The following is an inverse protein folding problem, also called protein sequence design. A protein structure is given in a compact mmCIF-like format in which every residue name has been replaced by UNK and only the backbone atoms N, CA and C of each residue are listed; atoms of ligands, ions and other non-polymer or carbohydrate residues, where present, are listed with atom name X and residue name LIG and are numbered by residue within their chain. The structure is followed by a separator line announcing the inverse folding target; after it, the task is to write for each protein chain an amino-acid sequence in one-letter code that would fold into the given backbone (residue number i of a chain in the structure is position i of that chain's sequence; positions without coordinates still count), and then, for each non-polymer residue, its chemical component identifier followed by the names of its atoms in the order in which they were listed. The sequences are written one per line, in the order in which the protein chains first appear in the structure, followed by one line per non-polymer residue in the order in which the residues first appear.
data_IF_269040909282
#
_entry.id   IF_269040909282
#
_cell.length_a   1.000
_cell.length_b   1.000
_cell.length_c   1.000
_cell.angle_alpha   90.00
_cell.angle_beta   90.00
_cell.angle_gamma   90.00
#
_symmetry.space_group_name_H-M   'P 1'
#
loop_
_entity.id
_entity.type
_entity.pdbx_description
1 polymer ?
#
# COMPACT_ATOMS: atom_id res chain seq x y z
N UNK A 1 7.94 -14.21 3.85
CA UNK A 1 7.17 -12.94 3.68
C UNK A 1 6.06 -12.90 3.13
N UNK A 2 5.48 -11.80 3.57
CA UNK A 2 3.95 -11.69 2.93
C UNK A 2 4.11 -10.91 1.46
N UNK A 3 3.10 -11.45 0.52
CA UNK A 3 3.22 -10.15 -0.43
C UNK A 3 2.82 -9.02 -0.39
N UNK A 4 3.34 -8.02 -1.16
CA UNK A 4 3.49 -6.90 -0.62
C UNK A 4 2.50 -6.13 -2.50
N UNK A 5 1.38 -6.12 -2.12
CA UNK A 5 0.23 -5.28 -2.85
C UNK A 5 0.33 -3.74 -3.09
N UNK A 6 0.59 -2.78 -3.89
CA UNK A 6 0.82 -1.77 -3.65
C UNK A 6 -0.66 -0.84 -4.92
N UNK A 7 -1.39 -0.11 -3.92
CA UNK A 7 -2.50 0.59 -4.87
C UNK A 7 -1.68 1.74 -5.34
N UNK A 8 -1.67 2.18 -5.93
CA UNK A 8 -1.05 3.40 -6.76
C UNK A 8 -0.95 4.12 -8.05
N UNK A 9 -2.11 5.44 -8.21
CA UNK A 9 -2.02 6.57 -9.05
C UNK A 9 -2.04 7.71 -8.47
N UNK A 10 -1.35 8.73 -9.08
CA UNK A 10 -1.30 9.88 -9.23
C UNK A 10 -2.48 10.76 -8.93
N UNK A 11 -3.59 10.35 -9.67
CA UNK A 11 -4.83 11.26 -10.10
C UNK A 11 -5.46 10.82 -8.71
N UNK A 12 -5.83 11.88 -7.95
CA UNK A 12 -7.04 11.96 -7.19
C UNK A 12 -8.20 11.34 -7.61
N UNK A 13 -9.01 10.80 -7.06
CA UNK A 13 -10.11 10.19 -7.50
C UNK A 13 -10.54 8.76 -8.47
N UNK A 14 -9.48 8.44 -8.36
CA UNK A 14 -9.39 6.60 -9.32
C UNK A 14 -9.77 6.38 -8.96
N UNK A 15 -10.36 5.74 -7.17
CA UNK A 15 -10.74 4.90 -6.92
C UNK A 15 -10.06 3.87 -6.12
N UNK A 16 -8.76 4.05 -5.89
CA UNK A 16 -7.31 3.69 -5.04
C UNK A 16 -7.81 3.29 -3.94
N UNK A 17 -8.63 3.94 -2.95
CA UNK A 17 -8.73 3.05 -1.54
C UNK A 17 -9.97 2.70 -1.17
N UNK A 18 -11.09 2.58 -2.40
CA UNK A 18 -12.34 1.95 -3.00
C UNK A 18 -11.34 0.53 -3.03
N UNK A 19 -10.60 0.44 -4.38
CA UNK A 19 -9.91 -0.55 -4.99
C UNK A 19 -8.97 -1.44 -3.52
N UNK A 20 -8.32 -0.57 -2.68
CA UNK A 20 -7.31 -1.36 -1.76
C UNK A 20 -8.45 -1.93 -0.66
N UNK A 21 -9.75 -1.85 -0.13
CA UNK A 21 -10.67 -1.99 0.53
C UNK A 21 -10.80 -3.23 -0.10
N UNK A 22 -11.54 -3.33 -1.13
CA UNK A 22 -12.15 -4.75 -1.87
C UNK A 22 -11.17 -5.57 -2.07
N UNK A 23 -9.76 -5.39 -2.60
CA UNK A 23 -8.79 -6.41 -2.36
C UNK A 23 -8.68 -7.24 -1.19
N UNK A 24 -8.40 -6.18 -0.09
CA UNK A 24 -8.10 -6.66 1.29
C UNK A 24 -9.36 -7.13 1.95
N UNK A 25 -10.22 -6.61 1.89
CA UNK A 25 -11.48 -8.27 2.08
C UNK A 25 -11.50 -9.08 1.34
N UNK A 26 -11.31 -9.21 0.18
CA UNK A 26 -11.17 -10.21 -0.69
C UNK A 26 -10.78 -11.40 -0.19
N UNK A 27 -9.44 -11.25 -0.10
CA UNK A 27 -8.60 -11.86 0.32
C UNK A 27 -8.44 -12.39 1.81
N UNK A 28 -9.50 -11.47 2.72
CA UNK A 28 -9.61 -12.18 3.80
C UNK A 28 -10.76 -13.12 4.06
N UNK A 29 -11.23 -13.14 3.15
CA UNK A 29 -12.66 -13.84 2.96
C UNK A 29 -12.45 -14.73 2.03
N UNK A 30 -11.35 -15.02 1.01
CA UNK A 30 -10.25 -16.77 0.96
C UNK A 30 -9.48 -16.71 1.81
N UNK A 31 -9.44 -16.68 3.43
CA UNK A 31 -8.69 -17.05 4.43
C UNK A 31 -7.27 -16.53 4.57
N UNK A 32 -6.81 -15.60 4.07
CA UNK A 32 -5.43 -14.95 4.12
C UNK A 32 -5.55 -13.68 5.03
N UNK A 33 -4.23 -13.66 6.13
CA UNK A 33 -4.25 -12.80 7.03
C UNK A 33 -3.32 -11.23 5.86
N UNK A 34 -3.85 -10.84 5.86
CA UNK A 34 -4.05 -8.99 5.11
C UNK A 34 -3.70 -7.76 6.18
N UNK A 35 -2.40 -7.90 6.06
CA UNK A 35 -1.77 -6.19 6.68
C UNK A 35 -2.83 -5.18 5.99
N UNK A 36 -2.73 -3.97 6.33
CA UNK A 36 -3.21 -2.68 5.89
C UNK A 36 -2.48 -1.41 6.27
N UNK A 37 -1.77 -0.68 5.06
CA UNK A 37 -1.46 0.60 5.42
C UNK A 37 -1.81 2.02 4.68
N UNK A 38 -2.30 2.73 4.75
CA UNK A 38 -2.36 3.85 4.42
C UNK A 38 -1.84 5.30 4.11
N UNK A 39 -1.18 5.48 3.25
CA UNK A 39 -0.35 6.44 3.08
C UNK A 39 -0.75 7.61 2.81
N UNK A 40 -1.92 7.75 2.49
CA UNK A 40 -2.56 9.27 2.50
C UNK A 40 -2.88 10.01 4.35
N UNK A 41 -1.46 10.16 4.56
CA UNK A 41 -1.40 10.84 5.71
C UNK A 41 -2.89 11.74 6.32
N UNK A 42 -2.92 12.64 5.11
CA UNK A 42 -4.00 13.33 5.63
C UNK A 42 -5.40 12.85 5.57
N UNK A 43 -5.88 12.14 4.15
CA UNK A 43 -7.39 11.70 4.42
C UNK A 43 -7.65 10.51 4.97
N UNK A 44 -6.24 9.74 5.16
CA UNK A 44 -7.06 8.23 5.72
C UNK A 44 -7.80 7.13 4.99
N UNK A 45 -8.27 7.44 3.54
CA UNK A 45 -9.93 7.04 3.07
C UNK A 45 -9.82 5.60 3.59
N UNK A 46 -8.78 4.60 2.96
CA UNK A 46 -8.70 3.34 3.22
C UNK A 46 -8.30 2.91 5.14
N UNK A 47 -7.71 3.67 5.65
CA UNK A 47 -8.01 3.39 6.68
C UNK A 47 -9.63 3.61 7.83
N UNK A 48 -10.02 4.90 7.36
CA UNK A 48 -11.66 4.67 7.56
C UNK A 48 -12.46 3.60 7.12
N UNK A 49 -12.02 3.28 5.88
CA UNK A 49 -13.16 2.38 5.75
C UNK A 49 -13.17 0.82 6.63
N UNK A 50 -11.83 0.20 6.51
CA UNK A 50 -11.50 -0.72 8.02
C UNK A 50 -11.94 -0.48 9.11
N UNK A 51 -11.31 0.86 9.93
CA UNK A 51 -12.28 1.38 10.78
C UNK A 51 -14.10 0.77 11.03
N UNK A 52 -14.43 1.57 9.75
CA UNK A 52 -15.87 1.59 9.72
C UNK A 52 -16.43 0.03 9.68
N UNK A 53 -15.33 -0.47 9.36
CA UNK A 53 -16.15 -1.99 8.88
C UNK A 53 -15.99 -2.76 10.28
N UNK A 54 -14.86 -2.42 11.06
CA UNK A 54 -14.45 -3.23 12.43
C UNK A 54 -15.65 -2.94 13.56
N UNK A 55 -15.98 -1.64 12.96
CA UNK A 55 -17.28 -1.01 14.21
C UNK A 55 -18.22 -1.50 13.75
N UNK A 56 -19.17 -1.42 12.12
CA UNK A 56 -20.36 -2.34 11.81
C UNK A 56 -19.97 -3.73 12.22
N UNK A 57 -19.15 -4.29 12.19
CA UNK A 57 -18.93 -5.84 12.32
C UNK A 57 -19.16 -5.96 14.03
N UNK A 58 -19.31 -5.10 15.11
CA UNK A 58 -18.95 -5.73 16.13
C UNK A 58 -20.47 -4.63 16.92
N UNK A 59 -21.28 -4.13 15.91
CA UNK A 59 -22.25 -3.34 16.39
C UNK A 59 -22.81 -4.71 15.82
N UNK A 60 -23.04 -5.08 14.76
CA UNK A 60 -24.10 -6.26 14.47
C UNK A 60 -23.68 -7.55 15.18
N UNK A 61 -22.79 -7.88 15.73
CA UNK A 61 -22.31 -9.06 16.22
C UNK A 61 -22.15 -9.81 15.22
N UNK A 62 -20.99 -9.67 14.14
CA UNK A 62 -20.71 -10.72 13.31
C UNK A 62 -19.57 -10.43 13.10
N UNK A 63 -18.92 -11.80 13.18
CA UNK A 63 -17.79 -11.92 12.80
C UNK A 63 -17.08 -12.85 11.61
N UNK A 64 -16.89 -11.50 10.39
CA UNK A 64 -16.30 -11.38 9.91
C UNK A 64 -14.58 -11.35 9.72
N UNK A 65 -14.12 -11.57 8.81
CA UNK A 65 -12.64 -11.06 8.56
C UNK A 65 -12.30 -10.15 8.24
N UNK A 66 -11.51 -8.95 8.91
CA UNK A 66 -10.88 -7.52 8.53
C UNK A 66 -9.37 -7.69 8.13
N UNK A 67 -9.05 -6.78 7.15
CA UNK A 67 -7.64 -6.35 7.38
C UNK A 67 -6.99 -6.09 8.75
N UNK A 68 -5.72 -6.04 9.08
CA UNK A 68 -5.42 -5.88 9.98
C UNK A 68 -4.43 -4.72 10.05
N UNK A 69 -5.18 -3.49 10.21
CA UNK A 69 -4.56 -1.62 9.89
C UNK A 69 -3.58 -1.40 10.56
N UNK A 70 -2.63 -1.23 10.28
CA UNK A 70 -1.30 -0.28 11.13
C UNK A 70 -1.07 1.10 10.75
N UNK A 71 -1.08 1.79 11.75
CA UNK A 71 -0.28 2.85 11.05
C UNK A 71 0.87 3.40 11.08
N UNK A 72 1.47 4.11 10.38
CA UNK A 72 2.79 4.57 10.35
C UNK A 72 3.27 4.95 11.43
N UNK A 73 4.24 3.93 11.83
CA UNK A 73 4.96 4.70 13.43
C UNK A 73 5.53 6.02 13.13
N UNK A 74 5.94 6.80 14.64
CA UNK A 74 6.48 8.17 14.65
C UNK A 74 8.34 7.88 14.24
N UNK A 75 8.63 8.23 13.96
CA UNK A 75 10.75 8.59 14.15
C UNK A 75 10.62 9.85 14.11
N UNK A 76 11.53 9.49 15.68
CA UNK A 76 12.09 10.30 15.83
C UNK A 76 12.97 11.48 14.74
N UNK A 77 13.75 12.55 14.79
CA UNK A 77 14.80 12.97 14.27
C UNK A 77 15.85 12.51 14.84
N UNK A 78 16.22 12.43 15.93
CA UNK A 78 17.37 12.06 16.76
C UNK A 78 17.84 10.13 16.57
N UNK A 79 16.70 9.40 16.11
CA UNK A 79 17.05 8.30 15.56
C UNK A 79 17.44 7.88 14.30
N UNK A 80 17.89 8.73 13.61
CA UNK A 80 17.63 8.91 11.79
C UNK A 80 19.45 9.28 12.07
N UNK A 81 20.55 8.39 11.09
CA UNK A 81 21.47 8.55 10.39
C UNK A 81 21.46 9.96 9.40
N UNK A 82 22.70 10.14 9.51
CA UNK A 82 23.09 11.28 8.51
C UNK A 82 22.48 10.51 7.15
N UNK A 83 21.53 11.58 6.57
CA UNK A 83 21.29 11.03 4.93
C UNK A 83 20.07 10.60 5.04
N UNK A 84 19.47 9.24 6.22
CA UNK A 84 18.58 9.07 6.05
C UNK A 84 17.05 9.67 5.79
N UNK A 85 16.08 9.14 5.48
CA UNK A 85 14.72 9.56 5.47
C UNK A 85 13.49 9.42 6.50
N UNK A 86 13.45 10.20 7.43
CA UNK A 86 11.90 9.84 8.31
C UNK A 86 10.96 8.87 7.76
N UNK A 87 10.40 8.93 6.86
CA UNK A 87 9.47 8.22 5.64
C UNK A 87 9.89 6.71 5.18
N UNK A 88 11.34 6.41 4.95
CA UNK A 88 11.58 5.48 4.49
C UNK A 88 11.68 4.48 5.63
N UNK A 89 11.98 5.03 6.77
CA UNK A 89 12.19 4.15 7.76
C UNK A 89 10.54 3.61 8.51
N UNK A 90 10.00 4.47 8.50
CA UNK A 90 8.35 4.43 8.96
C UNK A 90 7.75 3.54 8.26
N UNK A 91 7.92 3.60 6.86
CA UNK A 91 7.48 2.51 6.01
C UNK A 91 7.79 0.72 5.80
N UNK A 92 9.03 0.94 6.13
CA UNK A 92 10.29 -0.42 6.24
C UNK A 92 9.67 -1.25 7.28
N UNK A 93 9.73 0.12 8.61
CA UNK A 93 8.85 -0.39 9.95
C UNK A 93 7.81 -1.05 10.11
N UNK A 94 6.85 -0.52 9.30
CA UNK A 94 5.57 -0.82 9.20
C UNK A 94 5.19 -2.35 8.59
N UNK A 95 6.18 -2.27 7.46
CA UNK A 95 6.00 -3.05 6.37
C UNK A 95 6.83 -4.76 6.90
N UNK A 96 7.78 -4.50 8.11
CA UNK A 96 8.70 -5.17 8.73
C UNK A 96 7.45 -5.89 9.68
N UNK A 97 6.34 -4.81 10.76
CA UNK A 97 5.96 -5.44 11.23
C UNK A 97 4.86 -6.19 11.08
N UNK A 98 4.26 -5.79 9.67
CA UNK A 98 3.02 -6.51 9.34
C UNK A 98 3.64 -8.06 8.41
N UNK A 99 4.85 -8.11 7.99
CA UNK A 99 6.10 -9.03 7.59
C UNK A 99 5.21 -10.84 7.91
N UNK A 100 5.50 -10.45 9.41
CA UNK A 100 5.22 -11.64 10.66
C UNK A 100 4.09 -12.17 10.73
N UNK A 101 3.05 -11.08 10.70
CA UNK A 101 1.83 -11.80 10.73
C UNK A 101 0.41 -11.26 9.65
N UNK A 102 1.08 -11.30 8.26
CA UNK A 102 0.28 -11.30 7.32
C UNK A 102 0.98 -12.11 5.99
N UNK A 103 0.00 -12.66 5.13
CA UNK A 103 0.27 -13.76 3.89
C UNK A 103 0.10 -12.24 2.64
N UNK A 104 -0.44 -11.39 3.05
CA UNK A 104 -0.54 -10.29 1.93
C UNK A 104 -0.55 -8.47 2.97
N UNK A 105 0.50 -7.67 1.97
CA UNK A 105 -0.09 -6.38 2.84
C UNK A 105 -0.38 -5.60 1.43
N UNK A 106 -1.44 -4.85 1.79
CA UNK A 106 -2.21 -3.94 1.16
C UNK A 106 -1.26 -2.36 1.14
N UNK A 107 -0.90 -1.48 0.12
CA UNK A 107 -0.48 -0.45 0.64
C UNK A 107 -1.28 0.23 -0.44
N UNK A 108 -1.81 1.48 0.42
CA UNK A 108 -3.37 2.75 -0.18
C UNK A 108 -2.11 3.63 -0.05
N UNK A 109 -1.47 3.98 -1.52
CA UNK A 109 -1.05 5.75 -1.89
C UNK A 109 -1.59 6.30 -2.06
N UNK A 110 -1.89 8.00 -1.57
CA UNK A 110 -1.96 9.01 -1.87
C UNK A 110 -2.08 9.39 -3.18
N UNK A 111 -2.94 10.42 -3.79
CA UNK A 111 -3.43 10.56 -5.30
C UNK A 111 -2.01 11.72 -5.51
N UNK A 112 -1.19 12.07 -5.26
CA UNK A 112 0.08 12.83 -5.57
C UNK A 112 1.51 12.23 -5.17
N UNK A 113 2.05 12.13 -6.06
CA UNK A 113 3.80 12.09 -6.12
C UNK A 113 4.72 12.25 -5.01
N UNK A 114 4.85 11.06 -3.96
CA UNK A 114 5.19 11.63 -2.16
C UNK A 114 6.33 10.78 -2.03
N UNK A 115 7.28 11.11 -1.47
CA UNK A 115 8.20 10.46 -0.98
C UNK A 115 8.01 8.53 -0.44
N UNK A 116 6.90 8.87 0.23
CA UNK A 116 6.48 7.34 0.73
C UNK A 116 5.84 6.60 -0.48
N UNK A 117 5.00 7.41 -1.34
CA UNK A 117 4.67 6.33 -2.78
C UNK A 117 5.46 5.64 -3.58
N UNK A 118 6.90 6.62 -3.92
CA UNK A 118 8.05 5.97 -4.26
C UNK A 118 8.42 4.99 -4.19
N UNK A 119 9.00 5.16 -2.35
CA UNK A 119 8.93 3.94 -1.38
C UNK A 119 8.56 2.49 -1.57
N UNK A 120 6.86 2.86 -1.30
CA UNK A 120 6.09 1.83 -1.77
C UNK A 120 6.40 0.94 -2.82
N UNK A 121 5.85 2.08 -3.94
CA UNK A 121 6.23 0.98 -5.43
C UNK A 121 7.68 0.37 -5.31
N UNK A 122 8.46 0.74 -4.73
CA UNK A 122 10.11 -0.19 -5.02
C UNK A 122 10.02 -1.26 -4.23
N UNK A 123 8.81 -1.33 -2.66
CA UNK A 123 8.92 -2.91 -2.24
C UNK A 123 7.90 -3.42 -2.85
N UNK A 124 6.41 -3.03 -4.10
CA UNK A 124 5.57 -3.75 -4.50
C UNK A 124 5.88 -5.11 -5.10
N UNK A 125 5.41 -6.47 -4.59
CA UNK A 125 5.41 -7.06 -5.55
C UNK A 125 4.12 -7.36 -6.69
N UNK A 126 3.05 -6.18 -6.39
CA UNK A 126 2.43 -6.40 -7.36
C UNK A 126 1.86 -4.43 -7.58
N UNK A 127 1.74 -3.92 -8.15
CA UNK A 127 1.21 -2.78 -8.18
C UNK A 127 -0.41 -2.99 -9.10
N UNK A 128 -1.14 -2.38 -7.98
CA UNK A 128 -2.54 -2.18 -9.12
C UNK A 128 -2.78 -0.48 -9.55
N UNK A 129 -2.48 -0.43 -10.70
CA UNK A 129 -3.18 1.49 -11.12
C UNK A 129 -4.86 1.14 -11.18
N UNK A 130 -5.47 1.54 -10.35
CA UNK A 130 -6.63 1.96 -11.09
C UNK A 130 -6.81 3.00 -12.02
N UNK A 131 -7.15 2.71 -12.76
CA UNK A 131 -7.51 4.06 -14.24
C UNK A 131 -9.30 4.26 -14.17
N UNK A 132 -9.29 5.53 -14.69
CA UNK A 132 -10.56 5.82 -14.98
C UNK A 132 -10.27 5.89 -16.59
N UNK A 133 -11.46 5.80 -17.73
CA UNK A 133 -11.77 5.69 -19.06
C UNK A 133 -11.34 6.45 -19.69
N UNK A 134 -10.50 7.83 -19.32
CA UNK A 134 -9.49 8.72 -19.85
C UNK A 134 -8.17 8.50 -20.08
N UNK A 135 -8.11 8.51 -21.75
CA UNK A 135 -6.58 8.43 -21.95
C UNK A 135 -5.33 9.57 -21.52
N UNK A 136 -5.93 10.34 -20.54
CA UNK A 136 -4.68 11.43 -19.61
C UNK A 136 -4.29 10.57 -18.64
N UNK A 137 -5.19 9.54 -18.33
CA UNK A 137 -4.75 9.00 -16.75
C UNK A 137 -3.81 8.01 -17.87
N UNK A 138 -3.70 7.15 -18.63
CA UNK A 138 -2.85 6.10 -18.96
C UNK A 138 -1.47 6.34 -19.50
N UNK A 139 -1.34 7.91 -20.28
CA UNK A 139 -0.29 8.42 -20.47
C UNK A 139 0.01 9.41 -19.37
N UNK A 140 -0.13 9.65 -18.50
CA UNK A 140 0.41 10.05 -16.74
C UNK A 140 1.06 8.91 -16.18
N UNK A 141 0.12 7.43 -16.06
CA UNK A 141 0.17 6.47 -15.80
C UNK A 141 1.95 5.66 -15.82
N UNK A 142 1.85 5.61 -17.46
CA UNK A 142 2.72 5.07 -18.10
C UNK A 142 4.26 5.54 -18.14
N UNK A 143 4.14 7.02 -18.11
CA UNK A 143 5.61 7.51 -18.24
C UNK A 143 6.16 7.95 -16.87
N UNK A 144 5.35 8.07 -15.76
CA UNK A 144 5.26 8.10 -14.34
C UNK A 144 5.74 7.09 -13.29
N UNK A 145 5.12 5.99 -13.66
CA UNK A 145 4.73 5.00 -12.78
C UNK A 145 5.57 3.64 -13.12
N UNK A 146 5.47 3.47 -14.50
CA UNK A 146 6.36 2.77 -14.85
C UNK A 146 7.97 2.60 -15.11
N UNK A 147 8.48 3.96 -15.09
CA UNK A 147 9.60 4.43 -15.44
C UNK A 147 10.69 3.85 -14.08
N UNK A 148 10.63 3.98 -13.12
CA UNK A 148 11.28 3.58 -12.21
C UNK A 148 11.44 1.85 -12.00
N UNK A 149 9.97 1.15 -12.57
CA UNK A 149 10.24 -0.55 -12.25
C UNK A 149 10.49 -0.95 -13.75
N UNK A 150 10.78 0.10 -15.11
CA UNK A 150 11.77 -0.54 -15.75
C UNK A 150 13.25 -0.50 -15.50
N UNK A 151 13.59 0.42 -14.78
CA UNK A 151 15.29 0.74 -14.18
C UNK A 151 15.34 -0.30 -12.99
N UNK A 152 14.37 -1.51 -12.83
CA UNK A 152 14.84 -3.16 -12.23
C UNK A 152 15.29 -4.09 -13.16
N UNK A 153 17.06 -3.93 -12.87
CA UNK A 153 17.61 -4.67 -13.98
C UNK A 153 16.79 -6.40 -13.65
N UNK A 154 17.09 -6.73 -14.78
CA UNK A 154 16.41 -8.23 -15.03
C UNK A 154 17.79 -9.33 -14.07
N UNK A 155 17.42 -10.02 -13.03
CA UNK A 155 18.00 -10.76 -12.53
C UNK A 155 18.54 -11.36 -13.20
N UNK A 156 19.91 -11.61 -13.28
CA UNK A 156 20.54 -12.15 -14.47
C UNK A 156 20.39 -14.08 -14.20
N UNK A 157 19.63 -14.17 -15.30
CA UNK A 157 19.55 -15.91 -15.24
C UNK A 157 21.09 -16.11 -15.10
N UNK A 158 21.05 -17.49 -14.03
CA UNK A 158 22.12 -17.97 -13.61
C UNK A 158 22.88 -18.87 -14.66
N UNK A 159 23.74 -18.43 -15.64
CA UNK A 159 24.83 -19.00 -16.44
C UNK A 159 24.86 -21.29 -15.13
N UNK A 160 24.39 -21.74 -15.98
CA UNK A 160 24.88 -23.64 -16.01
C UNK A 160 25.83 -23.65 -16.51
#
# INVERSE_FOLDING_TARGET
MAHIIVVGNEKGGSGKSTTSMHVAVALCRMGYRVGALDLDLRQKSFARYIENRVAYLARMGLNLPSPNYQDLPDVAAADLAPGENAYDHRLSDAVAGLETVSDFIIIDCPGSHTRLSQVAHSLADTLITPLNDSFIDFDLSTSRIMAPLLKLKPQAAGQR
#
